data_IF_094617428083
#
_entry.id   IF_094617428083
#
_cell.length_a   1.000
_cell.length_b   1.000
_cell.length_c   1.000
_cell.angle_alpha   90.00
_cell.angle_beta   90.00
_cell.angle_gamma   90.00
#
_symmetry.space_group_name_H-M   'P 1'
#
loop_
_entity.id
_entity.type
_entity.pdbx_description
1 polymer ?
#
# COMPACT_ATOMS: atom_id res chain seq x y z
N UNK A 1 -44.94 17.52 -64.56
CA UNK A 1 -43.93 16.72 -64.22
C UNK A 1 -43.16 16.87 -62.69
N UNK A 2 -43.88 15.91 -62.18
CA UNK A 2 -43.15 15.61 -60.74
C UNK A 2 -42.82 14.04 -60.31
N UNK A 3 -41.25 13.77 -60.85
CA UNK A 3 -40.70 12.90 -60.09
C UNK A 3 -40.73 12.32 -58.72
N UNK A 4 -41.98 11.59 -58.73
CA UNK A 4 -41.28 11.16 -57.12
C UNK A 4 -40.21 9.67 -56.95
N UNK A 5 -39.03 10.05 -56.64
CA UNK A 5 -38.09 9.64 -56.37
C UNK A 5 -37.98 8.83 -55.14
N UNK A 6 -38.77 7.75 -55.07
CA UNK A 6 -38.76 6.58 -54.10
C UNK A 6 -37.58 6.29 -53.42
N UNK A 7 -36.99 6.54 -52.65
CA UNK A 7 -35.73 6.39 -51.51
C UNK A 7 -36.02 5.30 -50.81
N UNK A 8 -35.56 4.13 -51.54
CA UNK A 8 -35.81 2.80 -50.71
C UNK A 8 -34.69 3.29 -49.17
N UNK A 9 -34.74 3.09 -47.85
CA UNK A 9 -33.89 2.96 -46.82
C UNK A 9 -32.78 1.76 -46.62
N UNK A 10 -31.78 1.68 -46.22
CA UNK A 10 -30.45 0.97 -46.91
C UNK A 10 -31.24 -0.08 -45.91
N UNK A 11 -31.73 -1.25 -45.76
CA UNK A 11 -32.19 -2.32 -45.05
C UNK A 11 -30.99 -3.24 -44.93
N UNK A 12 -29.98 -3.38 -45.59
CA UNK A 12 -28.59 -4.39 -46.06
C UNK A 12 -27.62 -3.66 -44.64
N UNK A 13 -28.17 -2.51 -44.10
CA UNK A 13 -26.48 -2.08 -43.24
C UNK A 13 -26.95 -2.86 -41.57
N UNK A 14 -28.28 -2.97 -41.18
CA UNK A 14 -28.86 -3.69 -40.35
C UNK A 14 -28.59 -5.24 -40.04
N UNK A 15 -28.65 -5.66 -41.30
CA UNK A 15 -28.44 -7.44 -41.20
C UNK A 15 -27.17 -7.78 -41.09
N UNK A 16 -26.48 -6.76 -41.58
CA UNK A 16 -24.71 -7.65 -41.19
C UNK A 16 -24.50 -7.40 -39.74
N UNK A 17 -24.87 -6.55 -38.49
CA UNK A 17 -24.41 -6.52 -37.29
C UNK A 17 -25.20 -7.53 -36.26
N UNK A 18 -26.26 -8.74 -37.00
CA UNK A 18 -26.50 -9.74 -36.11
C UNK A 18 -25.40 -10.74 -36.10
N UNK A 19 -24.36 -10.95 -36.63
CA UNK A 19 -23.09 -11.92 -36.07
C UNK A 19 -21.94 -11.02 -35.82
N UNK A 20 -21.74 -9.94 -35.88
CA UNK A 20 -20.25 -9.72 -35.30
C UNK A 20 -19.95 -10.34 -33.68
N UNK A 21 -19.58 -11.08 -34.42
CA UNK A 21 -18.33 -11.78 -33.16
C UNK A 21 -17.28 -11.71 -32.92
N UNK A 22 -16.90 -11.13 -31.59
CA UNK A 22 -15.61 -10.11 -31.33
C UNK A 22 -15.07 -11.43 -31.01
N UNK A 23 -14.02 -11.53 -31.30
CA UNK A 23 -12.90 -12.33 -31.26
C UNK A 23 -12.23 -12.50 -29.80
N UNK A 24 -12.13 -13.88 -28.99
CA UNK A 24 -11.93 -14.27 -28.03
C UNK A 24 -11.10 -13.39 -27.34
N UNK A 25 -9.85 -13.18 -27.58
CA UNK A 25 -8.73 -12.26 -27.51
C UNK A 25 -9.41 -10.59 -27.18
N UNK A 26 -9.86 -10.38 -28.34
CA UNK A 26 -10.45 -8.78 -27.83
C UNK A 26 -11.50 -8.66 -26.69
N UNK A 27 -12.04 -9.88 -26.64
CA UNK A 27 -13.31 -10.12 -25.01
C UNK A 27 -12.20 -10.40 -24.15
N UNK A 28 -10.82 -10.81 -24.02
CA UNK A 28 -9.72 -10.94 -22.73
C UNK A 28 -9.31 -9.55 -22.64
N UNK A 29 -9.14 -8.54 -23.64
CA UNK A 29 -8.40 -7.68 -23.43
C UNK A 29 -9.48 -6.40 -23.11
N UNK A 30 -10.52 -6.39 -23.19
CA UNK A 30 -12.10 -5.31 -23.07
C UNK A 30 -11.93 -5.88 -21.28
N UNK A 31 -11.65 -7.27 -20.82
CA UNK A 31 -11.39 -7.30 -19.41
C UNK A 31 -10.47 -6.67 -18.79
N UNK A 32 -9.27 -6.88 -19.59
CA UNK A 32 -7.95 -6.62 -18.99
C UNK A 32 -8.45 -4.63 -18.63
N UNK A 33 -8.67 -3.93 -19.51
CA UNK A 33 -8.88 -2.16 -19.45
C UNK A 33 -9.98 -2.51 -18.34
N UNK A 34 -10.55 -3.14 -17.81
CA UNK A 34 -11.12 -3.21 -16.45
C UNK A 34 -10.40 -2.61 -15.38
N UNK A 35 -9.64 -3.15 -15.06
CA UNK A 35 -8.86 -2.66 -13.73
C UNK A 35 -7.91 -1.78 -14.23
N UNK A 36 -7.31 -0.45 -12.95
CA UNK A 36 -6.90 0.36 -13.25
C UNK A 36 -5.35 0.63 -13.98
N UNK A 37 -5.26 1.67 -14.59
CA UNK A 37 -3.83 1.60 -15.08
C UNK A 37 -2.22 1.46 -14.23
N UNK A 38 -2.73 1.73 -12.83
CA UNK A 38 -1.66 1.07 -11.64
C UNK A 38 -1.79 0.11 -11.07
N UNK A 39 -0.65 -0.07 -11.83
CA UNK A 39 -0.20 -1.82 -11.16
C UNK A 39 -0.44 -2.42 -10.08
N UNK A 40 -0.35 -1.45 -9.10
CA UNK A 40 -0.37 -1.47 -7.78
C UNK A 40 -1.66 -1.43 -6.83
N UNK A 41 -2.93 -0.75 -7.80
CA UNK A 41 -4.34 -1.03 -7.38
C UNK A 41 -4.61 -2.06 -6.48
N UNK A 42 -5.26 -1.67 -5.07
CA UNK A 42 -5.94 -2.94 -4.62
C UNK A 42 -7.51 -2.19 -4.54
N UNK A 43 -8.26 -2.91 -5.26
CA UNK A 43 -10.14 -2.77 -5.26
C UNK A 43 -10.98 -3.31 -4.35
N UNK A 44 -11.46 -2.61 -3.58
CA UNK A 44 -11.85 -3.17 -2.40
C UNK A 44 -13.33 -3.84 -2.95
N UNK A 45 -14.13 -4.73 -1.96
CA UNK A 45 -15.00 -5.52 -2.36
C UNK A 45 -16.54 -4.92 -2.99
N UNK A 46 -16.53 -3.53 -2.87
CA UNK A 46 -17.73 -2.97 -3.25
C UNK A 46 -17.31 -1.70 -4.66
N UNK A 47 -16.51 -1.91 -4.92
CA UNK A 47 -15.71 -1.29 -6.07
C UNK A 47 -16.52 -1.91 -6.93
N UNK A 48 -16.89 -1.11 -8.74
CA UNK A 48 -17.73 -1.38 -9.56
C UNK A 48 -16.82 -2.54 -10.19
N UNK A 49 -15.23 -2.55 -10.33
CA UNK A 49 -14.55 -3.43 -11.21
C UNK A 49 -14.72 -4.42 -10.91
N UNK A 50 -14.63 -4.60 -9.51
CA UNK A 50 -14.42 -6.04 -8.37
C UNK A 50 -15.51 -6.70 -8.35
N UNK A 51 -17.05 -6.56 -8.43
CA UNK A 51 -18.21 -6.75 -8.23
C UNK A 51 -18.30 -7.73 -10.50
N UNK A 52 -17.87 -6.49 -11.24
CA UNK A 52 -18.03 -6.62 -12.37
C UNK A 52 -17.09 -8.16 -12.72
N UNK A 53 -15.47 -8.41 -12.22
CA UNK A 53 -14.99 -9.57 -12.52
C UNK A 53 -15.30 -10.56 -12.09
N UNK A 54 -15.97 -10.04 -10.66
CA UNK A 54 -16.67 -11.34 -10.02
C UNK A 54 -18.04 -12.15 -10.68
N UNK A 55 -18.79 -10.74 -11.32
CA UNK A 55 -19.68 -11.10 -12.75
C UNK A 55 -19.47 -12.30 -13.61
N UNK A 56 -18.45 -11.76 -14.20
CA UNK A 56 -17.39 -12.50 -15.24
C UNK A 56 -17.15 -13.88 -14.93
N UNK A 57 -16.95 -14.14 -13.39
CA UNK A 57 -16.30 -15.00 -13.47
C UNK A 57 -17.44 -16.19 -13.48
N UNK A 58 -18.97 -15.82 -13.56
CA UNK A 58 -19.80 -17.11 -13.80
C UNK A 58 -19.97 -17.04 -15.07
N UNK A 59 -19.69 -16.28 -16.05
CA UNK A 59 -19.94 -16.33 -17.67
C UNK A 59 -19.82 -17.13 -18.41
N UNK A 60 -18.62 -17.65 -18.50
CA UNK A 60 -17.93 -18.88 -19.67
C UNK A 60 -16.35 -18.59 -18.62
N UNK A 61 -15.93 -20.65 -19.29
CA UNK A 61 -14.84 -20.46 -18.94
C UNK A 61 -13.34 -20.14 -19.43
N UNK A 62 -13.50 -19.00 -20.51
CA UNK A 62 -12.68 -18.00 -21.11
C UNK A 62 -12.52 -16.92 -20.18
N UNK A 63 -13.84 -16.21 -19.95
CA UNK A 63 -13.96 -15.26 -18.72
C UNK A 63 -13.35 -15.55 -17.20
N UNK A 64 -13.81 -16.61 -17.01
CA UNK A 64 -13.22 -16.90 -15.51
C UNK A 64 -12.06 -17.13 -15.45
N UNK A 65 -11.13 -17.36 -16.55
CA UNK A 65 -9.94 -17.55 -15.76
C UNK A 65 -9.23 -15.88 -15.93
N UNK A 66 -9.73 -15.27 -16.67
CA UNK A 66 -8.90 -14.21 -16.85
C UNK A 66 -9.30 -13.21 -15.59
N UNK A 67 -10.79 -13.51 -15.56
CA UNK A 67 -11.54 -12.74 -14.30
C UNK A 67 -10.96 -13.04 -12.82
N UNK A 68 -10.46 -14.09 -12.39
CA UNK A 68 -10.23 -14.92 -11.46
C UNK A 68 -8.70 -14.39 -11.43
N UNK A 69 -8.09 -14.08 -12.65
CA UNK A 69 -6.24 -14.04 -12.70
C UNK A 69 -6.46 -12.69 -12.07
N UNK A 70 -7.35 -11.62 -12.25
CA UNK A 70 -7.27 -10.21 -12.35
C UNK A 70 -7.78 -9.86 -10.79
N UNK A 71 -8.65 -10.84 -10.08
CA UNK A 71 -9.28 -11.11 -8.56
C UNK A 71 -8.50 -11.15 -7.33
N UNK A 72 -7.61 -11.85 -8.39
CA UNK A 72 -6.63 -12.46 -7.18
C UNK A 72 -5.62 -11.62 -7.05
N UNK A 73 -5.20 -10.31 -8.04
CA UNK A 73 -4.04 -9.67 -8.32
C UNK A 73 -4.39 -8.27 -7.81
N UNK A 74 -5.60 -7.63 -7.84
CA UNK A 74 -6.29 -6.64 -7.38
C UNK A 74 -7.34 -6.65 -6.34
N UNK A 75 -7.49 -7.82 -6.03
CA UNK A 75 -8.92 -7.32 -5.17
C UNK A 75 -9.10 -8.18 -3.88
N UNK A 76 -7.91 -8.73 -3.72
CA UNK A 76 -7.43 -9.27 -2.21
C UNK A 76 -7.69 -8.22 -1.19
N UNK A 77 -8.68 -7.96 -0.54
CA UNK A 77 -9.16 -7.16 0.36
C UNK A 77 -9.99 -7.64 1.69
N UNK A 78 -9.22 -8.25 2.44
CA UNK A 78 -9.77 -8.84 4.14
C UNK A 78 -9.55 -7.72 4.99
N UNK A 79 -10.65 -7.00 5.27
CA UNK A 79 -11.05 -5.95 6.25
C UNK A 79 -11.65 -6.45 7.72
N UNK A 80 -11.97 -7.56 7.61
CA UNK A 80 -12.31 -8.31 9.12
C UNK A 80 -11.93 -9.47 9.21
N UNK A 81 -11.78 -10.23 10.46
CA UNK A 81 -11.64 -11.86 10.84
C UNK A 81 -12.62 -12.23 10.11
N UNK A 82 -13.81 -12.59 9.89
CA UNK A 82 -14.07 -13.50 9.08
C UNK A 82 -13.88 -13.38 7.39
N UNK A 83 -14.02 -12.85 7.03
CA UNK A 83 -13.31 -12.73 5.82
C UNK A 83 -11.58 -12.87 5.84
N UNK A 84 -10.89 -13.09 6.83
CA UNK A 84 -9.81 -13.49 6.77
C UNK A 84 -9.67 -15.75 6.93
N UNK A 85 -10.74 -15.73 7.77
CA UNK A 85 -10.92 -17.23 8.26
C UNK A 85 -11.47 -18.10 7.00
N UNK A 86 -12.43 -17.26 5.96
CA UNK A 86 -13.46 -17.31 4.63
C UNK A 86 -12.20 -17.98 3.42
N UNK A 87 -11.44 -16.87 3.88
CA UNK A 87 -10.25 -17.02 2.59
C UNK A 87 -9.36 -17.83 2.97
N UNK A 88 -8.91 -18.20 4.27
CA UNK A 88 -7.77 -19.41 4.51
C UNK A 88 -8.43 -20.87 4.50
N UNK A 89 -9.96 -20.70 4.54
CA UNK A 89 -11.07 -21.99 4.37
C UNK A 89 -10.64 -22.22 2.96
N UNK A 90 -10.68 -21.69 1.59
CA UNK A 90 -10.94 -21.56 0.73
C UNK A 90 -9.42 -21.70 0.06
N UNK A 91 -8.24 -21.50 0.78
CA UNK A 91 -6.79 -22.19 -0.16
C UNK A 91 -6.68 -23.22 -0.43
N UNK A 92 -6.86 -23.86 0.61
CA UNK A 92 -6.73 -25.40 -0.11
C UNK A 92 -7.54 -25.98 -1.16
N UNK A 93 -9.27 -25.10 -1.23
CA UNK A 93 -10.21 -25.91 -1.97
C UNK A 93 -9.78 -25.65 -3.64
N UNK A 94 -9.60 -26.93 -4.44
CA UNK A 94 -9.68 -27.15 -5.95
C UNK A 94 -11.00 -27.17 -6.34
N UNK A 95 -11.59 -26.36 -7.40
CA UNK A 95 -13.03 -26.20 -7.98
C UNK A 95 -12.17 -27.56 -9.27
N UNK A 96 -12.64 -28.80 -8.93
CA UNK A 96 -12.51 -29.72 -10.18
C UNK A 96 -13.19 -29.48 -11.49
N UNK A 97 -14.32 -29.22 -11.42
CA UNK A 97 -15.03 -28.60 -12.52
C UNK A 97 -14.75 -27.38 -13.85
N UNK A 98 -13.95 -26.42 -12.99
CA UNK A 98 -13.52 -25.20 -13.43
C UNK A 98 -11.62 -25.00 -14.16
N UNK A 99 -11.41 -24.49 -14.87
CA UNK A 99 -10.28 -24.24 -15.03
C UNK A 99 -9.28 -24.13 -14.19
N UNK A 100 -7.77 -24.37 -13.82
CA UNK A 100 -6.91 -24.00 -13.08
C UNK A 100 -7.07 -22.46 -12.79
N UNK A 101 -7.33 -21.72 -12.09
CA UNK A 101 -6.82 -20.14 -11.98
C UNK A 101 -5.49 -20.13 -11.10
N UNK A 102 -4.94 -19.17 -11.05
CA UNK A 102 -3.87 -18.88 -10.20
C UNK A 102 -4.14 -19.12 -8.53
N UNK A 103 -3.28 -20.17 -7.96
CA UNK A 103 -4.08 -20.36 -6.52
C UNK A 103 -3.89 -19.25 -5.60
N UNK A 104 -4.97 -19.09 -4.58
CA UNK A 104 -4.83 -18.03 -3.69
C UNK A 104 -3.84 -17.89 -2.69
N UNK A 105 -3.21 -19.08 -3.11
CA UNK A 105 -1.37 -19.14 -2.36
C UNK A 105 -0.06 -18.12 -3.47
N UNK A 106 -0.69 -17.74 -4.40
CA UNK A 106 -0.08 -16.84 -5.29
C UNK A 106 -0.40 -15.57 -5.19
N UNK A 107 -1.10 -14.86 -4.66
CA UNK A 107 -1.33 -13.21 -4.64
C UNK A 107 0.04 -12.60 -4.39
N UNK A 108 0.09 -11.45 -4.86
CA UNK A 108 0.98 -10.12 -5.08
C UNK A 108 1.01 -9.27 -4.11
N UNK A 109 -0.41 -8.86 -3.86
CA UNK A 109 -1.12 -7.66 -3.08
C UNK A 109 -2.38 -8.32 -2.10
N UNK A 110 -1.90 -7.47 -0.82
CA UNK A 110 -2.76 -7.74 0.21
C UNK A 110 -3.15 -6.25 0.98
N UNK A 111 -4.53 -6.23 0.83
CA UNK A 111 -4.95 -5.39 2.14
C UNK A 111 -5.52 -6.15 3.39
N UNK A 112 -5.04 -5.92 4.57
CA UNK A 112 -5.45 -6.48 5.42
C UNK A 112 -5.89 -5.58 6.96
N UNK A 113 -6.61 -5.96 7.30
CA UNK A 113 -7.32 -5.11 8.45
C UNK A 113 -8.66 -6.44 9.45
N UNK A 114 -7.68 -7.40 9.72
CA UNK A 114 -8.72 -8.63 10.11
C UNK A 114 -8.99 -8.35 11.87
N UNK A 115 -8.29 -7.28 12.20
CA UNK A 115 -8.45 -7.07 13.52
C UNK A 115 -10.00 -5.47 13.72
N UNK A 116 -10.56 -5.52 15.16
CA UNK A 116 -11.39 -4.52 15.61
C UNK A 116 -10.32 -3.11 15.78
N UNK A 117 -11.29 -2.03 15.27
CA UNK A 117 -10.08 -0.90 15.80
C UNK A 117 -10.09 -0.89 17.26
N UNK A 118 -10.44 -1.55 17.85
CA UNK A 118 -10.48 -1.50 19.21
C UNK A 118 -9.75 -2.05 20.14
N UNK A 119 -9.17 -3.13 19.39
CA UNK A 119 -8.21 -3.94 19.96
C UNK A 119 -7.48 -5.00 19.45
N UNK A 120 -6.11 -5.41 19.77
CA UNK A 120 -5.44 -6.48 18.82
C UNK A 120 -5.26 -7.92 19.77
N UNK A 121 -6.07 -7.86 21.14
CA UNK A 121 -5.80 -9.18 22.19
C UNK A 121 -6.81 -10.27 21.48
N UNK A 122 -6.14 -10.57 19.89
CA UNK A 122 -7.34 -11.95 19.52
C UNK A 122 -6.07 -12.86 19.26
N UNK A 123 -6.03 -13.47 19.85
CA UNK A 123 -5.09 -14.46 19.52
C UNK A 123 -5.42 -16.01 18.53
N UNK A 124 -6.72 -15.87 18.56
CA UNK A 124 -7.10 -16.69 16.93
C UNK A 124 -6.97 -15.97 15.57
N UNK A 125 -7.45 -14.34 16.03
CA UNK A 125 -7.35 -13.84 14.41
C UNK A 125 -5.62 -13.74 14.08
N UNK A 126 -4.97 -13.18 15.38
CA UNK A 126 -2.99 -13.42 15.39
C UNK A 126 -2.84 -14.43 14.41
N UNK A 127 -3.06 -15.90 14.60
CA UNK A 127 -2.97 -17.39 14.43
C UNK A 127 -3.10 -17.06 12.43
N UNK A 128 -4.52 -16.84 12.52
CA UNK A 128 -4.91 -16.72 10.98
C UNK A 128 -4.10 -16.11 10.04
N UNK A 129 -3.77 -14.45 10.86
CA UNK A 129 -2.82 -13.64 9.74
C UNK A 129 -1.05 -14.31 9.93
N UNK A 130 -0.78 -15.66 10.60
CA UNK A 130 0.48 -15.86 10.59
C UNK A 130 0.11 -17.20 9.86
N UNK A 131 -0.83 -17.41 9.88
CA UNK A 131 -0.90 -18.66 8.74
C UNK A 131 -1.05 -17.98 6.86
N UNK A 132 -2.14 -17.04 6.54
CA UNK A 132 -2.26 -16.20 5.46
C UNK A 132 -0.76 -15.71 5.08
N UNK A 133 0.32 -15.32 6.08
CA UNK A 133 1.22 -15.38 5.74
C UNK A 133 2.36 -16.49 5.19
N UNK A 134 2.05 -17.30 6.08
CA UNK A 134 3.27 -18.53 5.75
C UNK A 134 2.75 -18.77 4.38
N UNK A 135 1.22 -18.89 3.85
CA UNK A 135 0.85 -19.53 2.59
C UNK A 135 1.03 -18.69 1.31
N UNK A 136 1.84 -17.47 1.71
CA UNK A 136 1.73 -16.36 0.72
C UNK A 136 2.94 -15.19 0.99
N UNK A 137 4.05 -16.34 1.43
CA UNK A 137 5.58 -15.19 1.87
C UNK A 137 5.78 -15.05 0.77
N UNK A 138 6.04 -16.39 -0.14
CA UNK A 138 7.05 -16.67 -1.44
C UNK A 138 6.52 -15.37 -2.53
N UNK A 139 5.03 -15.22 -2.42
CA UNK A 139 4.24 -14.45 -3.53
C UNK A 139 4.07 -13.02 -3.20
N UNK A 140 3.62 -13.00 -2.20
CA UNK A 140 3.36 -11.17 -1.64
C UNK A 140 4.52 -10.17 -1.44
N UNK A 141 4.14 -9.31 -2.16
CA UNK A 141 5.10 -8.07 -2.66
C UNK A 141 4.84 -6.81 -2.00
N UNK A 142 3.58 -6.33 -2.35
CA UNK A 142 2.46 -5.15 -1.23
C UNK A 142 1.45 -5.67 -0.61
N UNK A 143 1.93 -5.43 0.84
CA UNK A 143 1.14 -5.19 1.74
C UNK A 143 0.49 -4.27 2.73
N UNK A 144 -0.84 -3.45 2.82
CA UNK A 144 -1.46 -2.45 3.69
C UNK A 144 -2.17 -2.98 4.54
N UNK A 145 -1.24 -3.40 5.93
CA UNK A 145 -1.89 -3.17 7.17
C UNK A 145 -2.82 -2.26 7.73
N UNK A 146 -4.17 -2.25 8.49
CA UNK A 146 -4.76 -1.48 9.17
C UNK A 146 -4.99 -2.73 10.48
N UNK A 147 -4.15 -2.33 11.57
CA UNK A 147 -4.21 -3.11 12.94
C UNK A 147 -3.98 -1.84 13.94
N UNK A 148 -4.52 -2.30 14.82
CA UNK A 148 -4.85 -1.18 15.99
C UNK A 148 -2.84 -2.08 17.08
N UNK A 149 -1.83 -2.20 16.65
CA UNK A 149 -0.82 -2.00 17.18
C UNK A 149 -0.67 -1.80 18.32
N UNK A 150 -0.88 -0.25 18.75
CA UNK A 150 -0.79 0.39 20.39
C UNK A 150 -1.65 -0.18 21.30
N UNK A 151 -2.74 -0.96 20.80
CA UNK A 151 -3.57 -0.98 21.75
C UNK A 151 -3.29 -2.04 22.74
N UNK A 152 -2.43 -3.23 22.36
CA UNK A 152 -1.73 -4.42 23.15
C UNK A 152 -0.21 -3.40 23.16
N UNK A 153 0.00 -3.53 25.03
CA UNK A 153 0.81 -3.25 25.23
C UNK A 153 1.67 -4.51 25.63
N UNK A 154 3.36 -4.66 25.29
CA UNK A 154 4.61 -5.66 25.62
C UNK A 154 3.92 -6.60 26.67
N UNK A 155 3.68 -5.72 28.29
CA UNK A 155 3.69 -6.41 29.68
C UNK A 155 2.13 -6.92 29.72
N UNK A 156 1.45 -6.71 28.83
CA UNK A 156 -0.10 -7.18 28.71
C UNK A 156 -0.18 -8.30 27.80
N UNK A 157 0.67 -8.70 27.05
CA UNK A 157 0.58 -9.84 25.97
C UNK A 157 0.64 -11.14 26.39
N UNK A 158 -0.51 -11.46 27.44
CA UNK A 158 -0.91 -12.89 28.14
C UNK A 158 -0.74 -14.02 27.15
N UNK A 159 -1.55 -13.53 25.79
CA UNK A 159 -1.79 -14.49 24.82
C UNK A 159 -0.15 -14.92 23.92
N UNK A 160 0.42 -14.33 24.06
CA UNK A 160 1.83 -14.40 22.98
C UNK A 160 1.37 -13.52 21.80
N UNK A 161 0.44 -12.59 21.50
CA UNK A 161 -0.21 -12.27 20.15
C UNK A 161 0.91 -11.30 19.74
N UNK A 162 1.49 -10.50 19.82
CA UNK A 162 2.20 -10.13 19.29
C UNK A 162 3.38 -10.75 19.02
N UNK A 163 3.92 -12.01 19.64
CA UNK A 163 5.18 -13.06 19.39
C UNK A 163 4.53 -13.99 17.66
N UNK A 164 2.90 -13.95 17.80
CA UNK A 164 2.48 -14.80 16.99
C UNK A 164 2.44 -14.00 15.66
N UNK A 165 2.00 -12.58 15.56
CA UNK A 165 2.04 -11.49 14.42
C UNK A 165 3.31 -11.55 14.18
N UNK A 166 4.73 -11.39 14.94
CA UNK A 166 5.72 -11.06 14.37
C UNK A 166 6.29 -12.61 14.30
N UNK A 167 6.08 -13.66 13.93
CA UNK A 167 6.47 -14.78 13.34
C UNK A 167 5.83 -14.80 11.90
N UNK A 168 4.74 -14.54 11.61
CA UNK A 168 3.60 -14.40 10.52
C UNK A 168 5.11 -13.26 9.57
N UNK A 169 5.11 -11.90 10.08
CA UNK A 169 5.62 -10.86 9.28
C UNK A 169 6.85 -11.19 9.37
N UNK A 170 7.83 -11.81 9.81
CA UNK A 170 9.01 -12.37 9.66
C UNK A 170 9.01 -13.54 8.12
N UNK A 171 8.01 -14.25 7.93
CA UNK A 171 8.21 -15.04 6.68
C UNK A 171 8.76 -13.93 5.45
N UNK A 172 7.96 -12.94 5.60
CA UNK A 172 7.27 -12.16 4.25
C UNK A 172 8.84 -11.53 3.68
N UNK A 173 9.86 -11.89 3.31
CA UNK A 173 10.73 -12.28 2.60
C UNK A 173 10.75 -11.53 1.45
N UNK A 174 10.04 -11.58 0.76
CA UNK A 174 9.92 -11.01 -1.00
C UNK A 174 9.23 -9.97 -0.87
N UNK A 175 9.03 -9.23 0.26
CA UNK A 175 7.90 -7.82 0.47
C UNK A 175 8.97 -7.00 0.14
N UNK A 176 8.18 -6.16 -0.88
CA UNK A 176 8.53 -4.53 -1.93
C UNK A 176 8.17 -3.51 -1.71
N UNK A 177 7.28 -3.51 -0.44
CA UNK A 177 6.03 -2.35 -0.36
C UNK A 177 5.64 -3.04 0.58
N UNK A 178 4.97 -1.62 1.80
CA UNK A 178 4.78 -2.04 3.00
C UNK A 178 3.63 -1.09 3.73
N UNK A 179 2.61 -0.42 3.89
CA UNK A 179 2.33 0.30 4.39
C UNK A 179 1.39 -0.32 5.80
N UNK A 180 1.79 0.93 7.03
CA UNK A 180 1.25 0.48 8.19
C UNK A 180 0.12 1.72 8.38
N UNK A 181 -1.42 1.52 8.43
CA UNK A 181 -2.13 2.66 8.35
C UNK A 181 -2.31 2.74 10.49
N UNK A 182 -2.97 4.24 10.34
CA UNK A 182 -3.31 4.73 11.72
C UNK A 182 -2.08 4.83 13.09
N UNK A 183 -1.35 4.04 13.02
CA UNK A 183 -0.43 3.43 14.08
C UNK A 183 0.76 2.82 13.51
N UNK A 184 1.79 2.79 14.46
CA UNK A 184 3.31 2.45 14.57
C UNK A 184 3.14 0.73 14.54
N UNK A 185 3.95 -0.17 13.42
CA UNK A 185 4.12 -1.59 13.90
C UNK A 185 4.56 -2.07 14.89
N UNK A 186 4.87 -1.87 15.31
CA UNK A 186 5.20 -2.36 17.10
C UNK A 186 5.05 -3.67 17.34
N UNK A 187 6.21 -4.72 17.34
CA UNK A 187 5.48 -6.10 16.99
C UNK A 187 7.19 -6.11 18.16
N UNK A 188 7.71 -5.46 18.80
CA UNK A 188 9.18 -6.00 19.28
C UNK A 188 8.41 -6.43 20.80
N UNK A 189 9.41 -7.70 20.80
CA UNK A 189 9.18 -8.68 21.90
C UNK A 189 10.25 -8.68 22.95
N UNK A 190 10.39 -9.79 24.59
CA UNK A 190 11.47 -9.26 25.23
C UNK A 190 12.41 -10.01 24.67
N UNK A 191 12.28 -10.76 23.53
CA UNK A 191 13.69 -11.50 23.07
C UNK A 191 13.83 -11.21 21.58
N UNK A 192 13.30 -10.00 20.90
CA UNK A 192 13.62 -9.46 19.78
C UNK A 192 12.82 -8.23 19.77
N UNK A 193 13.78 -7.12 20.13
CA UNK A 193 13.30 -5.67 20.20
C UNK A 193 13.44 -5.16 18.95
N UNK A 194 13.90 -5.68 17.84
CA UNK A 194 13.81 -4.76 16.58
C UNK A 194 12.52 -5.08 15.72
N UNK A 195 12.31 -4.07 14.48
CA UNK A 195 11.02 -4.26 13.99
C UNK A 195 11.03 -5.24 12.64
N UNK A 196 10.14 -5.89 12.81
CA UNK A 196 10.01 -6.49 11.15
C UNK A 196 10.16 -6.05 10.01
N UNK A 197 9.93 -5.26 10.01
CA UNK A 197 10.30 -4.52 8.45
C UNK A 197 11.78 -4.34 7.88
N UNK A 198 12.84 -4.30 8.83
CA UNK A 198 14.19 -4.46 8.96
C UNK A 198 14.51 -5.45 7.75
N UNK A 199 13.84 -6.57 8.05
CA UNK A 199 14.35 -8.28 8.06
C UNK A 199 14.12 -8.54 6.33
N UNK A 200 13.03 -7.60 5.55
CA UNK A 200 12.33 -7.65 4.46
C UNK A 200 13.71 -7.16 3.86
N UNK A 201 14.75 -7.88 2.65
CA UNK A 201 15.73 -7.55 2.09
C UNK A 201 15.32 -6.87 0.55
N UNK A 202 14.49 -6.80 0.23
CA UNK A 202 13.59 -6.73 -1.04
C UNK A 202 12.87 -5.13 -0.90
N UNK A 203 12.76 -4.98 0.29
CA UNK A 203 11.98 -3.53 0.44
C UNK A 203 12.23 -2.39 -0.24
N UNK A 204 11.51 -1.56 -0.87
CA UNK A 204 11.76 -0.61 -1.84
C UNK A 204 10.85 0.52 -1.23
N UNK A 205 9.73 0.43 -0.90
CA UNK A 205 8.80 1.26 -0.61
C UNK A 205 8.06 1.12 0.93
N UNK A 206 8.72 2.22 1.82
CA UNK A 206 7.89 2.09 3.31
C UNK A 206 7.26 3.21 3.92
N UNK A 207 6.11 2.72 4.50
CA UNK A 207 5.02 4.23 5.02
C UNK A 207 4.61 3.71 6.57
N UNK A 208 5.02 4.21 7.09
CA UNK A 208 4.88 4.23 8.59
C UNK A 208 4.29 5.46 9.51
N UNK A 209 3.28 5.00 10.12
CA UNK A 209 2.62 5.82 11.11
C UNK A 209 3.21 6.18 12.47
N UNK A 210 3.09 7.70 12.92
CA UNK A 210 3.83 7.67 14.41
C UNK A 210 4.80 7.48 14.65
N UNK A 211 6.30 7.51 13.50
CA UNK A 211 7.26 6.67 13.60
C UNK A 211 7.99 8.21 14.65
N UNK A 212 8.62 8.14 15.47
CA UNK A 212 9.56 9.21 16.42
C UNK A 212 10.97 9.59 15.66
N UNK A 213 11.07 10.91 15.44
CA UNK A 213 12.37 11.22 14.48
C UNK A 213 13.42 11.51 15.26
N UNK A 214 13.29 11.65 16.80
CA UNK A 214 14.91 11.47 17.92
C UNK A 214 14.93 9.88 18.17
N UNK A 215 14.22 8.92 17.35
CA UNK A 215 14.85 7.42 17.52
C UNK A 215 16.31 7.00 16.72
N UNK A 216 17.15 6.75 17.75
CA UNK A 216 17.97 6.56 16.49
C UNK A 216 17.87 4.98 15.72
N UNK A 217 17.35 4.06 16.46
CA UNK A 217 16.94 3.01 16.27
C UNK A 217 16.14 2.58 14.92
N UNK A 218 15.27 3.68 14.83
CA UNK A 218 14.81 4.31 13.18
C UNK A 218 15.57 4.16 12.16
N UNK A 219 16.31 5.24 12.03
CA UNK A 219 17.66 5.89 11.07
C UNK A 219 18.31 4.61 10.57
N UNK A 220 18.55 4.33 11.88
CA UNK A 220 19.45 2.77 12.24
C UNK A 220 18.90 1.96 10.90
N UNK A 221 18.06 1.64 11.36
CA UNK A 221 17.45 0.27 10.43
C UNK A 221 16.85 1.06 8.77
N UNK A 222 16.39 2.00 8.71
CA UNK A 222 16.53 2.89 7.58
C UNK A 222 17.65 2.96 6.56
N UNK A 223 18.71 3.08 7.50
CA UNK A 223 20.14 3.38 6.56
C UNK A 223 20.07 2.28 5.75
N UNK A 224 20.24 0.91 7.16
CA UNK A 224 20.85 -0.39 6.43
C UNK A 224 20.12 -1.35 5.76
N UNK A 225 18.98 -0.57 5.28
CA UNK A 225 17.77 -1.29 4.19
C UNK A 225 18.51 -1.42 3.01
N UNK A 226 19.09 -2.00 2.03
CA UNK A 226 19.60 -1.85 0.70
C UNK A 226 19.01 -1.25 -1.00
N UNK A 227 17.90 -1.84 -0.46
CA UNK A 227 16.92 -0.90 -1.74
C UNK A 227 16.08 -0.05 -1.31
N UNK A 228 16.01 0.52 0.18
CA UNK A 228 14.94 1.29 0.20
C UNK A 228 14.66 2.58 -0.69
N UNK A 229 14.07 2.79 -1.55
CA UNK A 229 13.64 3.99 -2.65
C UNK A 229 12.80 4.76 -1.82
N UNK A 230 11.89 4.49 -0.94
CA UNK A 230 10.82 5.93 -0.68
C UNK A 230 10.54 5.59 0.38
N UNK A 231 10.09 6.40 1.76
CA UNK A 231 9.71 6.28 2.55
C UNK A 231 8.70 7.56 3.31
N UNK A 232 7.40 7.04 3.48
CA UNK A 232 6.45 8.07 4.01
C UNK A 232 6.64 7.71 5.34
N UNK A 233 6.36 9.02 6.21
CA UNK A 233 6.08 9.09 7.90
C UNK A 233 4.88 10.21 7.71
N UNK A 234 3.87 9.31 8.01
CA UNK A 234 2.81 9.76 8.24
C UNK A 234 2.72 10.10 10.06
N UNK A 235 2.12 11.22 10.52
CA UNK A 235 2.24 11.88 11.59
C UNK A 235 3.53 12.06 12.28
N UNK A 236 4.41 12.25 12.04
CA UNK A 236 5.66 11.77 12.62
C UNK A 236 5.68 12.42 13.58
N UNK A 237 6.24 12.03 15.01
CA UNK A 237 6.46 12.32 16.10
C UNK A 237 8.04 13.37 16.39
N UNK A 238 8.37 14.42 17.59
CA UNK A 238 9.68 14.89 17.54
C UNK A 238 10.13 15.54 16.37
N UNK A 239 9.35 16.39 15.39
CA UNK A 239 9.86 17.13 14.23
C UNK A 239 11.51 18.11 14.47
N UNK A 240 11.20 18.79 15.43
CA UNK A 240 12.40 19.65 16.05
C UNK A 240 13.69 19.35 16.83
N UNK A 241 13.24 17.83 17.16
CA UNK A 241 14.31 17.07 17.64
C UNK A 241 15.49 16.91 17.01
N UNK A 242 15.97 16.34 15.45
CA UNK A 242 16.46 15.57 14.84
C UNK A 242 16.43 16.55 13.37
N UNK A 243 17.82 16.31 13.21
CA UNK A 243 18.81 17.09 11.57
C UNK A 243 18.74 15.53 10.88
N UNK A 244 17.57 15.26 10.36
CA UNK A 244 17.51 14.20 9.37
C UNK A 244 18.30 13.36 9.05
N UNK A 245 19.10 14.28 8.32
CA UNK A 245 20.37 14.05 7.07
C UNK A 245 21.21 13.81 8.27
N UNK A 246 22.13 14.38 9.01
CA UNK A 246 22.87 14.34 10.13
C UNK A 246 22.81 12.93 10.70
N UNK A 247 21.81 12.56 10.83
CA UNK A 247 21.31 11.07 11.58
C UNK A 247 21.30 10.17 10.82
N UNK A 248 20.95 10.46 9.47
CA UNK A 248 21.02 8.64 8.62
C UNK A 248 22.57 8.78 8.71
N UNK A 249 23.25 9.85 8.03
CA UNK A 249 24.25 9.69 7.26
C UNK A 249 25.23 9.24 8.36
N UNK A 250 25.24 9.57 9.54
CA UNK A 250 26.26 9.15 10.84
C UNK A 250 26.07 7.23 10.85
N UNK A 251 24.75 7.17 10.74
CA UNK A 251 24.62 5.73 11.24
C UNK A 251 25.45 4.22 10.66
N UNK A 252 25.87 5.06 9.14
CA UNK A 252 26.99 4.00 8.41
C UNK A 252 28.56 4.76 8.23
N UNK A 253 29.27 3.39 8.22
CA UNK A 253 30.72 4.25 7.94
C UNK A 253 30.55 5.02 6.57
N UNK A 254 31.31 6.40 6.38
CA UNK A 254 31.44 7.01 5.36
C UNK A 254 32.35 6.09 3.90
N UNK A 255 31.43 6.29 3.27
CA UNK A 255 31.40 5.52 1.53
C UNK A 255 30.89 3.78 1.64
N UNK A 256 30.17 3.79 2.81
CA UNK A 256 29.00 2.30 2.87
C UNK A 256 28.18 2.73 1.51
N UNK A 257 28.15 1.29 0.46
CA UNK A 257 27.49 1.53 -0.80
C UNK A 257 26.14 1.69 -0.27
N UNK A 258 25.27 1.37 0.86
CA UNK A 258 24.17 1.65 1.08
C UNK A 258 23.60 3.36 0.68
N UNK A 259 24.65 3.80 1.56
CA UNK A 259 24.43 5.51 1.36
C UNK A 259 24.55 6.28 -0.08
N UNK A 260 25.31 5.09 -1.35
CA UNK A 260 25.10 5.55 -2.11
C UNK A 260 23.87 5.97 -2.98
N UNK A 261 23.16 5.36 -2.47
CA UNK A 261 21.87 5.44 -2.91
C UNK A 261 20.75 6.64 -3.59
N UNK A 262 20.19 6.87 -3.96
CA UNK A 262 19.17 7.41 -4.02
C UNK A 262 17.69 7.43 -3.00
N UNK A 263 17.95 8.27 -2.36
CA UNK A 263 16.43 7.50 -1.26
C UNK A 263 15.34 8.81 -0.61
N UNK A 264 14.04 8.44 -1.14
CA UNK A 264 13.11 10.03 -0.66
C UNK A 264 12.32 9.67 0.71
N UNK A 265 12.30 10.83 1.38
CA UNK A 265 11.19 11.10 2.72
C UNK A 265 10.83 12.02 2.31
N UNK A 266 9.21 11.69 2.70
CA UNK A 266 8.32 12.02 2.67
C UNK A 266 7.56 12.42 4.25
N UNK A 267 7.43 13.67 4.80
CA UNK A 267 6.94 13.70 5.82
C UNK A 267 5.74 13.90 5.63
N UNK A 268 4.56 13.68 6.29
CA UNK A 268 3.07 14.03 6.05
C UNK A 268 2.52 13.82 7.61
N UNK A 269 1.48 15.14 7.60
CA UNK A 269 0.44 15.53 8.63
C UNK A 269 -0.11 16.23 8.10
N UNK A 270 -1.56 16.53 9.23
CA UNK A 270 -2.70 17.20 9.00
C UNK A 270 -2.17 18.81 8.74
N UNK A 271 -2.75 19.60 7.45
CA UNK A 271 -1.99 20.93 7.93
C UNK A 271 -2.14 21.84 9.19
N UNK A 272 -1.28 22.45 8.78
CA UNK A 272 -1.30 23.59 10.20
C UNK A 272 -0.36 22.70 11.00
N UNK A 273 -0.60 21.38 11.31
CA UNK A 273 0.97 20.30 12.12
C UNK A 273 2.26 20.37 12.13
N UNK A 274 2.12 20.64 10.56
CA UNK A 274 3.91 20.25 10.27
C UNK A 274 4.86 21.39 11.37
N UNK A 275 5.92 20.07 11.33
CA UNK A 275 7.11 21.16 12.25
C UNK A 275 8.00 21.35 11.60
N UNK A 276 8.99 22.69 12.35
CA UNK A 276 10.18 22.72 11.53
C UNK A 276 11.21 21.97 11.63
N UNK A 277 11.82 21.37 10.50
CA UNK A 277 12.56 20.19 10.48
C UNK A 277 14.70 20.98 10.50
N UNK A 278 14.91 20.62 11.20
CA UNK A 278 16.40 21.61 11.38
C UNK A 278 17.33 20.75 10.45
N UNK A 279 17.72 21.69 9.18
CA UNK A 279 18.24 21.48 7.77
C UNK A 279 19.81 22.22 7.80
N UNK A 280 19.98 22.33 9.37
CA UNK A 280 21.58 22.92 9.56
C UNK A 280 22.58 22.19 8.90
N UNK A 281 23.87 22.45 7.82
CA UNK A 281 24.59 21.85 7.19
C UNK A 281 24.18 20.80 6.47
N UNK A 282 22.69 21.13 5.92
CA UNK A 282 22.45 20.13 4.87
C UNK A 282 23.21 19.35 3.85
N UNK A 283 23.86 21.06 2.81
CA UNK A 283 24.58 20.68 1.94
C UNK A 283 25.91 20.44 1.53
N UNK A 284 26.46 20.29 3.33
CA UNK A 284 27.72 19.90 3.92
C UNK A 284 27.67 17.91 4.09
N UNK A 285 26.53 18.14 4.57
CA UNK A 285 25.91 16.41 4.77
C UNK A 285 25.85 15.59 3.64
N UNK A 286 25.46 16.05 2.67
CA UNK A 286 24.72 15.23 1.50
C UNK A 286 24.99 16.14 0.24
N UNK A 287 25.63 16.88 -0.23
CA UNK A 287 26.01 17.38 -1.08
C UNK A 287 25.86 17.16 -2.63
N UNK A 288 25.42 15.60 -2.85
CA UNK A 288 24.91 15.16 -3.77
C UNK A 288 23.77 14.67 -3.77
N UNK A 289 22.69 15.29 -2.98
CA UNK A 289 21.06 15.24 -3.13
C UNK A 289 20.77 14.04 -3.09
N UNK A 290 21.69 13.21 -2.15
CA UNK A 290 21.19 11.55 -2.03
C UNK A 290 19.95 11.47 -1.47
N UNK A 291 19.72 12.00 -0.10
CA UNK A 291 18.30 12.07 0.56
C UNK A 291 17.65 12.96 0.67
N UNK A 292 16.50 12.99 -0.07
CA UNK A 292 15.53 13.94 -0.49
C UNK A 292 14.49 13.72 0.72
N UNK A 293 13.99 15.14 1.45
CA UNK A 293 13.00 15.25 2.08
C UNK A 293 12.04 15.97 1.49
N UNK A 294 10.94 15.85 1.98
CA UNK A 294 9.85 16.34 1.32
C UNK A 294 8.35 16.79 2.77
N UNK A 295 8.13 17.74 2.29
CA UNK A 295 6.91 17.73 3.45
C UNK A 295 5.71 18.39 2.80
N UNK A 296 4.52 17.14 2.90
CA UNK A 296 3.46 17.06 2.71
C UNK A 296 2.11 17.72 3.11
N UNK A 297 1.49 18.75 3.48
CA UNK A 297 0.42 19.24 4.02
C UNK A 297 -0.93 18.03 3.31
N UNK A 298 -1.36 17.44 4.71
CA UNK A 298 -3.17 16.91 4.47
C UNK A 298 -4.18 18.18 4.60
N UNK A 299 -4.85 18.27 3.59
CA UNK A 299 -5.73 19.82 3.86
C UNK A 299 -7.03 18.97 4.17
N UNK A 300 -6.86 20.24 5.39
CA UNK A 300 -8.33 19.44 6.56
C UNK A 300 -9.30 20.20 6.29
N UNK A 301 -10.67 19.31 5.91
CA UNK A 301 -12.10 20.01 5.49
C UNK A 301 -12.53 20.81 6.90
N UNK A 302 -12.43 21.79 6.30
CA UNK A 302 -13.66 23.18 6.87
C UNK A 302 -14.77 22.76 8.00
N UNK A 303 -15.22 21.70 7.96
CA UNK A 303 -16.61 21.61 8.48
C UNK A 303 -16.54 19.92 8.98
N UNK A 304 -15.45 18.98 8.76
CA UNK A 304 -14.92 17.97 9.22
C UNK A 304 -14.41 17.57 10.84
N UNK A 305 -15.23 16.73 11.36
CA UNK A 305 -15.41 16.64 13.03
C UNK A 305 -14.45 15.08 13.26
N UNK A 306 -13.84 14.69 11.63
CA UNK A 306 -12.56 13.77 12.09
C UNK A 306 -11.66 14.35 12.89
N UNK A 307 -11.03 13.27 13.63
CA UNK A 307 -9.78 13.49 13.97
C UNK A 307 -8.27 13.65 13.35
N UNK A 308 -7.37 14.12 13.64
CA UNK A 308 -6.11 14.78 12.49
C UNK A 308 -5.68 13.30 12.07
N UNK A 309 -5.90 12.22 13.33
CA UNK A 309 -5.43 10.63 13.07
C UNK A 309 -6.57 9.79 11.77
N UNK A 310 -8.15 10.36 11.87
CA UNK A 310 -8.39 9.62 10.96
C UNK A 310 -8.47 10.43 9.87
N UNK A 311 -8.08 11.78 9.24
CA UNK A 311 -7.92 12.55 7.98
C UNK A 311 -6.68 11.83 7.63
N UNK A 312 -5.67 11.54 8.29
CA UNK A 312 -4.43 11.52 7.51
C UNK A 312 -4.51 9.71 7.05
N UNK A 313 -4.76 8.92 8.21
CA UNK A 313 -5.41 7.42 8.14
C UNK A 313 -5.73 7.41 6.84
N UNK A 314 -7.13 8.08 6.73
CA UNK A 314 -7.66 7.94 5.38
C UNK A 314 -7.45 8.65 4.47
N UNK A 315 -6.23 9.51 4.33
CA UNK A 315 -5.63 10.26 3.37
C UNK A 315 -4.86 9.35 2.70
N UNK A 316 -3.37 8.39 3.18
CA UNK A 316 -3.12 7.38 3.05
C UNK A 316 -3.68 6.33 3.04
N UNK A 317 -4.58 5.61 3.22
CA UNK A 317 -5.59 4.95 2.72
C UNK A 317 -5.65 4.83 1.47
N UNK A 318 -6.32 5.73 1.24
CA UNK A 318 -6.74 6.03 -0.55
C UNK A 318 -5.70 5.83 -0.90
N UNK A 319 -4.82 6.85 -0.62
CA UNK A 319 -3.07 6.50 -1.49
C UNK A 319 -2.81 5.18 -1.45
N UNK A 320 -2.49 4.60 -0.91
CA UNK A 320 -2.66 3.22 -0.64
C UNK A 320 -3.16 2.26 -1.38
N UNK A 321 -4.48 2.58 -1.23
CA UNK A 321 -4.92 1.82 -1.83
C UNK A 321 -5.38 1.96 -3.64
N UNK A 322 -5.28 3.03 -3.90
CA UNK A 322 -5.39 3.26 -5.70
C UNK A 322 -3.85 2.89 -6.13
N UNK A 323 -2.76 3.15 -5.38
CA UNK A 323 -1.24 2.99 -5.72
C UNK A 323 -0.70 4.28 -6.26
N UNK A 324 -1.50 5.65 -5.55
CA UNK A 324 -0.87 6.72 -6.32
C UNK A 324 0.02 7.33 -4.79
N UNK A 325 0.21 6.24 -3.85
CA UNK A 325 0.98 6.97 -2.46
C UNK A 325 2.17 7.51 -2.98
N UNK A 326 3.10 6.75 -3.52
CA UNK A 326 4.64 6.45 -3.79
C UNK A 326 4.68 7.93 -5.13
N UNK A 327 3.63 8.35 -5.81
CA UNK A 327 3.57 9.15 -6.92
C UNK A 327 3.66 10.83 -6.48
N UNK A 328 3.24 10.87 -4.90
CA UNK A 328 3.43 12.05 -4.33
C UNK A 328 4.39 12.78 -4.10
N UNK A 329 3.87 14.02 -4.12
CA UNK A 329 5.18 14.90 -4.10
C UNK A 329 4.73 15.65 -3.00
N UNK A 330 5.50 16.54 -1.81
CA UNK A 330 5.50 17.81 -1.11
C UNK A 330 6.20 18.82 -1.35
N UNK A 331 6.61 19.50 -0.84
CA UNK A 331 7.31 20.96 -0.65
C UNK A 331 8.80 20.19 -0.25
N UNK A 332 9.33 20.44 -1.14
CA UNK A 332 11.04 19.84 -0.37
C UNK A 332 11.98 20.89 0.48
N UNK A 333 12.58 20.43 1.40
CA UNK A 333 12.74 21.06 2.98
C UNK A 333 14.57 21.73 2.23
N UNK A 334 14.73 22.41 2.47
CA UNK A 334 15.80 22.80 2.51
C UNK A 334 16.42 23.41 0.82
N UNK A 335 15.61 23.40 -0.32
CA UNK A 335 15.63 24.15 -1.36
C UNK A 335 15.70 25.75 -1.37
N UNK A 336 16.45 26.17 -2.10
CA UNK A 336 16.70 27.72 -2.20
C UNK A 336 15.37 28.28 -2.06
N UNK A 337 15.13 29.18 -0.90
CA UNK A 337 13.69 30.42 -1.31
C UNK A 337 14.42 31.31 -2.00
N UNK A 338 13.88 30.73 -3.34
CA UNK A 338 14.12 31.32 -4.43
C UNK A 338 12.76 31.29 -5.44
N UNK A 339 11.13 31.48 -5.32
CA UNK A 339 10.36 31.57 -5.63
C UNK A 339 9.06 31.46 -4.88
N UNK A 340 8.96 32.80 -4.05
CA UNK A 340 8.06 33.75 -3.54
C UNK A 340 7.26 34.15 -4.74
N UNK A 341 6.55 33.65 -5.84
CA UNK A 341 5.72 34.19 -6.89
C UNK A 341 4.62 35.04 -5.76
N UNK A 342 4.77 36.04 -6.38
CA UNK A 342 3.34 36.95 -6.05
C UNK A 342 2.16 36.28 -6.64
N UNK A 343 1.04 35.96 -5.78
CA UNK A 343 -0.39 35.94 -6.30
C UNK A 343 -0.78 37.32 -6.38
N UNK A 344 -0.67 38.21 -7.29
CA UNK A 344 -1.39 38.95 -7.56
C UNK A 344 -2.72 38.28 -8.64
N UNK A 345 -4.11 38.88 -8.38
CA UNK A 345 -5.34 38.33 -8.80
C UNK A 345 -6.13 37.46 -8.68
#
# INVERSE_FOLDING_TARGET
MHTQTTVSPPSVAITAMKNARLPPELILHIIDCLVPSHAHAILPPRHIVTKTLLTLTSVCRTTYRQASRLLRQYCVYIDDSQRLATYLHCIPRLVPTLSSALSLRHITTLYLAPFTASSLDDLPTAEWVRELFCETCNTLRRLIIHMPFASLHPLDDHLDVRKTLRRGFEQLNKLEEFTCLAEYPSLSVPDAHADVWRLWPDLRYLALFGASLDNHLLWWDIATLSKLEQLVLARPQHWDAVNIKDEYFRKLPKGDVRLGRKTRILLMDAAYRIGVVDTTGWKEIDPNGRLAVEILDVPRPFYGDETEDELVTDWVKRGAVDGSLWEWRGDQVGGDDGAHGEIVG
#
